data_IF_700722489391
#
_entry.id   IF_700722489391
#
_cell.length_a   1.000
_cell.length_b   1.000
_cell.length_c   1.000
_cell.angle_alpha   90.00
_cell.angle_beta   90.00
_cell.angle_gamma   90.00
#
_symmetry.space_group_name_H-M   'P 1'
#
loop_
_entity.id
_entity.type
_entity.pdbx_description
1 polymer ?
#
# COMPACT_ATOMS: atom_id res chain seq x y z
N UNK A 1 -12.51 57.87 -25.63
CA UNK A 1 -12.12 56.74 -24.62
C UNK A 1 -13.11 55.72 -24.39
N UNK A 2 -13.24 54.79 -25.33
CA UNK A 2 -14.02 53.77 -25.70
C UNK A 2 -13.17 52.37 -24.96
N UNK A 3 -13.29 52.08 -23.74
CA UNK A 3 -13.09 50.62 -23.43
C UNK A 3 -13.85 49.44 -23.76
N UNK A 4 -13.65 48.96 -24.95
CA UNK A 4 -14.57 47.91 -25.41
C UNK A 4 -14.39 47.02 -24.03
N UNK A 5 -16.00 47.06 -23.54
CA UNK A 5 -16.74 45.74 -22.90
C UNK A 5 -16.15 44.64 -23.45
N UNK A 6 -15.25 43.99 -22.67
CA UNK A 6 -15.20 42.25 -23.29
C UNK A 6 -15.92 41.45 -23.12
N UNK A 7 -16.80 40.80 -23.96
CA UNK A 7 -17.67 39.98 -24.28
C UNK A 7 -17.63 38.90 -22.84
N UNK A 8 -18.54 38.67 -21.82
CA UNK A 8 -18.35 37.93 -20.83
C UNK A 8 -18.75 36.28 -21.36
N UNK A 9 -19.77 36.27 -22.64
CA UNK A 9 -19.96 34.89 -22.95
C UNK A 9 -18.83 34.07 -23.84
N UNK A 10 -17.64 35.55 -24.34
CA UNK A 10 -16.58 34.70 -25.16
C UNK A 10 -15.73 34.15 -23.67
N UNK A 11 -15.40 34.60 -22.43
CA UNK A 11 -14.68 34.37 -21.45
C UNK A 11 -14.99 32.85 -21.00
N UNK A 12 -16.60 33.14 -20.87
CA UNK A 12 -17.03 31.76 -20.62
C UNK A 12 -16.93 30.16 -21.57
N UNK A 13 -17.62 30.69 -22.73
CA UNK A 13 -17.16 29.77 -23.43
C UNK A 13 -15.84 28.96 -23.70
N UNK A 14 -14.61 30.06 -23.39
CA UNK A 14 -12.82 29.30 -23.29
C UNK A 14 -12.87 28.85 -22.29
N UNK A 15 -13.45 29.19 -20.90
CA UNK A 15 -13.64 28.39 -19.70
C UNK A 15 -13.84 26.66 -19.77
N UNK A 16 -14.95 27.21 -20.69
CA UNK A 16 -15.34 25.41 -20.86
C UNK A 16 -14.85 24.45 -21.84
N UNK A 17 -14.17 25.31 -22.64
CA UNK A 17 -13.33 24.63 -23.71
C UNK A 17 -12.43 24.02 -22.82
N UNK A 18 -11.97 24.56 -22.36
CA UNK A 18 -10.19 23.87 -21.25
C UNK A 18 -10.58 23.17 -20.13
N UNK A 19 -12.02 23.64 -19.73
CA UNK A 19 -12.49 22.35 -18.50
C UNK A 19 -12.59 20.92 -19.38
N UNK A 20 -13.16 21.12 -20.75
CA UNK A 20 -13.97 19.89 -21.08
C UNK A 20 -12.42 18.93 -22.04
N UNK A 21 -11.54 19.81 -22.08
CA UNK A 21 -10.15 19.14 -22.77
C UNK A 21 -9.40 18.48 -21.76
N UNK A 22 -9.07 19.29 -20.26
CA UNK A 22 -8.97 18.86 -19.01
C UNK A 22 -9.55 17.47 -18.75
N UNK A 23 -10.78 17.14 -18.29
CA UNK A 23 -11.59 15.97 -18.19
C UNK A 23 -11.07 14.91 -19.18
N UNK A 24 -11.02 14.97 -20.24
CA UNK A 24 -10.53 13.63 -21.09
C UNK A 24 -8.89 13.53 -20.50
N UNK A 25 -7.96 14.15 -20.42
CA UNK A 25 -6.76 14.14 -20.28
C UNK A 25 -6.34 12.92 -18.55
N UNK A 26 -7.28 13.47 -17.74
CA UNK A 26 -7.01 13.19 -16.28
C UNK A 26 -7.45 11.68 -16.28
N UNK A 27 -8.73 11.19 -17.38
CA UNK A 27 -9.02 9.74 -17.55
C UNK A 27 -7.97 8.54 -18.01
N UNK A 28 -6.98 9.19 -18.76
CA UNK A 28 -5.67 8.45 -19.29
C UNK A 28 -4.42 8.16 -18.66
N UNK A 29 -4.44 9.14 -17.37
CA UNK A 29 -3.06 9.02 -16.69
C UNK A 29 -3.45 8.63 -14.95
N UNK A 30 -4.46 8.61 -15.29
CA UNK A 30 -5.17 7.83 -13.67
C UNK A 30 -5.27 6.50 -13.80
N UNK A 31 -4.97 5.70 -14.74
CA UNK A 31 -5.13 3.86 -14.27
C UNK A 31 -4.06 3.48 -12.91
N UNK A 32 -3.10 4.78 -12.47
CA UNK A 32 -1.95 4.25 -11.87
C UNK A 32 -1.59 4.24 -10.86
N UNK A 33 -2.32 5.22 -10.80
CA UNK A 33 -2.03 5.69 -8.68
C UNK A 33 -2.79 5.10 -7.43
N UNK A 34 -3.50 4.48 -7.64
CA UNK A 34 -4.39 3.31 -6.64
C UNK A 34 -4.17 1.64 -6.59
N UNK A 35 -2.93 1.53 -7.40
CA UNK A 35 -2.30 0.18 -7.08
C UNK A 35 -1.51 0.65 -5.18
N UNK A 36 -2.20 0.60 -4.24
CA UNK A 36 -1.94 0.68 -2.87
C UNK A 36 -1.39 -0.32 -2.63
N UNK A 37 -0.12 -0.52 -1.93
CA UNK A 37 0.79 -1.77 -1.80
C UNK A 37 0.13 -1.99 -0.33
N UNK A 38 -0.81 -3.05 0.04
CA UNK A 38 -1.25 -3.22 1.16
C UNK A 38 -0.31 -3.65 1.78
N UNK A 39 -0.47 -2.54 2.99
CA UNK A 39 0.58 -2.77 4.47
C UNK A 39 0.50 -4.21 4.27
N UNK A 40 1.05 -5.34 4.67
CA UNK A 40 0.90 -6.56 5.32
C UNK A 40 1.31 -6.89 6.60
N UNK A 41 0.06 -7.11 6.87
CA UNK A 41 -0.49 -7.31 8.72
C UNK A 41 0.34 -8.68 9.15
N UNK A 42 0.81 -8.88 10.57
CA UNK A 42 0.67 -9.79 11.36
C UNK A 42 -0.17 -9.86 12.43
N UNK A 43 -1.04 -10.73 12.80
CA UNK A 43 -1.97 -10.85 13.83
C UNK A 43 -1.31 -10.76 15.15
N UNK A 44 -0.43 -11.16 15.39
CA UNK A 44 0.96 -11.06 16.29
C UNK A 44 1.74 -9.94 16.53
N UNK A 45 0.75 -8.93 17.21
CA UNK A 45 1.77 -7.52 17.08
C UNK A 45 2.55 -7.42 18.08
N UNK A 46 2.09 -8.28 18.64
CA UNK A 46 3.20 -7.96 20.44
C UNK A 46 5.04 -8.46 20.19
N UNK A 47 5.14 -8.72 19.46
CA UNK A 47 6.21 -9.19 19.08
C UNK A 47 6.70 -8.80 17.72
N UNK A 48 5.99 -8.36 16.99
CA UNK A 48 6.77 -7.60 15.41
C UNK A 48 6.59 -6.15 15.38
N UNK A 49 7.99 -5.92 14.60
CA UNK A 49 7.68 -4.77 14.52
C UNK A 49 8.28 -4.06 12.87
N UNK A 50 8.47 -5.07 12.51
CA UNK A 50 8.27 -5.25 10.73
C UNK A 50 8.81 -6.89 10.23
N UNK A 51 7.65 -6.73 9.44
CA UNK A 51 7.48 -8.48 8.69
C UNK A 51 8.04 -7.95 6.97
N UNK A 52 9.01 -9.11 6.61
CA UNK A 52 9.39 -9.07 4.93
C UNK A 52 8.88 -10.15 4.61
N UNK A 53 8.37 -10.67 3.64
CA UNK A 53 7.95 -11.58 2.89
C UNK A 53 6.67 -11.48 2.06
N UNK A 54 6.57 -12.85 2.11
CA UNK A 54 5.27 -13.06 0.91
C UNK A 54 3.48 -12.29 1.54
N UNK A 55 2.54 -11.79 0.71
CA UNK A 55 1.78 -10.93 1.45
C UNK A 55 0.63 -11.27 0.44
N UNK A 56 -1.04 -12.01 1.22
CA UNK A 56 -2.06 -12.02 0.83
C UNK A 56 -3.14 -11.71 1.17
N UNK A 57 -3.69 -11.04 0.68
CA UNK A 57 -5.09 -10.39 0.98
C UNK A 57 -4.81 -9.27 2.42
N UNK A 58 -3.36 -8.69 2.17
CA UNK A 58 -3.13 -8.12 3.31
C UNK A 58 -2.68 -8.41 4.43
N UNK A 59 -2.59 -9.76 4.72
CA UNK A 59 -2.27 -10.16 5.62
C UNK A 59 -0.42 -11.15 5.11
N UNK A 60 0.32 -11.70 6.21
CA UNK A 60 1.08 -12.53 6.19
C UNK A 60 0.88 -14.03 5.68
N UNK A 61 1.90 -14.23 4.64
CA UNK A 61 1.33 -15.38 3.74
C UNK A 61 2.64 -16.12 3.11
N UNK A 62 2.58 -17.33 2.79
CA UNK A 62 3.97 -17.87 2.41
C UNK A 62 5.27 -17.74 3.77
N UNK A 63 6.48 -17.30 3.19
CA UNK A 63 7.60 -17.31 3.09
C UNK A 63 7.69 -15.79 4.09
N UNK A 64 8.25 -16.06 4.89
CA UNK A 64 8.73 -14.89 5.65
C UNK A 64 9.80 -14.92 6.77
N UNK A 65 9.76 -13.40 7.18
CA UNK A 65 10.51 -13.31 8.16
C UNK A 65 9.65 -12.17 9.09
N UNK A 66 9.87 -12.31 10.48
CA UNK A 66 9.44 -11.42 11.20
C UNK A 66 10.74 -11.02 11.90
N UNK A 67 10.89 -9.56 12.00
CA UNK A 67 11.81 -9.28 12.81
C UNK A 67 11.44 -7.86 13.93
N UNK A 68 11.10 -8.09 14.97
CA UNK A 68 10.82 -7.43 16.16
C UNK A 68 11.91 -7.39 17.81
N UNK A 69 10.96 -7.15 18.58
CA UNK A 69 11.44 -8.34 19.53
C UNK A 69 12.01 -9.64 19.73
N UNK A 70 11.33 -10.15 18.83
CA UNK A 70 11.54 -11.70 18.85
C UNK A 70 11.52 -12.17 17.32
N UNK A 71 12.17 -13.09 16.79
CA UNK A 71 12.69 -12.67 15.15
C UNK A 71 12.18 -14.51 14.93
N UNK A 72 10.67 -14.66 13.91
CA UNK A 72 10.56 -15.90 13.61
C UNK A 72 10.56 -15.52 12.44
N UNK A 73 11.59 -17.18 11.45
CA UNK A 73 11.53 -16.98 9.90
C UNK A 73 11.35 -18.21 9.50
N UNK A 74 10.08 -18.35 8.85
CA UNK A 74 9.42 -19.33 8.57
C UNK A 74 8.02 -19.26 7.75
N UNK A 75 7.39 -20.02 7.61
CA UNK A 75 5.69 -19.89 6.81
C UNK A 75 5.12 -18.92 7.61
N UNK A 76 4.29 -18.59 6.84
CA UNK A 76 2.80 -17.83 7.21
C UNK A 76 1.79 -18.19 6.70
N UNK A 77 0.53 -18.16 7.59
CA UNK A 77 -1.13 -18.67 7.17
C UNK A 77 -1.95 -17.48 7.31
N UNK A 78 -2.50 -16.73 6.93
CA UNK A 78 -3.62 -16.14 7.22
C UNK A 78 -2.89 -14.88 8.14
N UNK A 79 -1.70 -14.35 8.50
CA UNK A 79 -1.02 -13.65 8.97
C UNK A 79 -0.42 -13.67 10.20
N UNK A 80 -0.40 -15.27 10.48
CA UNK A 80 0.66 -16.10 12.03
C UNK A 80 1.34 -16.83 11.54
N UNK A 81 2.30 -17.07 11.83
CA UNK A 81 3.69 -18.55 11.90
C UNK A 81 3.02 -19.70 12.09
N UNK A 82 3.00 -20.57 11.11
CA UNK A 82 2.62 -21.93 10.32
C UNK A 82 3.57 -22.39 9.81
N UNK A 83 3.69 -23.94 10.12
CA UNK A 83 4.53 -25.00 9.22
C UNK A 83 6.01 -24.96 9.64
N UNK A 84 6.87 -25.10 8.95
CA UNK A 84 8.23 -25.27 9.42
C UNK A 84 8.37 -23.53 9.68
N UNK A 85 9.75 -23.62 10.31
CA UNK A 85 9.83 -22.08 10.91
C UNK A 85 10.87 -22.19 12.52
N UNK A 86 11.76 -21.13 12.74
CA UNK A 86 12.69 -20.98 13.64
C UNK A 86 11.85 -19.71 14.38
N UNK A 87 11.86 -19.60 15.97
CA UNK A 87 11.37 -18.64 16.46
C UNK A 87 12.72 -18.88 17.73
N UNK A 88 13.03 -17.36 17.12
CA UNK A 88 14.26 -16.98 18.35
C UNK A 88 13.71 -15.66 19.33
N UNK A 89 13.90 -15.72 20.63
CA UNK A 89 13.35 -14.79 21.25
C UNK A 89 14.40 -14.13 22.11
N UNK A 90 14.17 -12.92 22.68
CA UNK A 90 15.11 -11.80 22.80
C UNK A 90 15.81 -12.44 23.97
N UNK A 91 15.52 -13.54 24.79
CA UNK A 91 15.85 -14.01 25.76
C UNK A 91 17.31 -15.29 25.17
N UNK A 92 17.00 -15.50 24.08
CA UNK A 92 18.35 -16.14 23.29
C UNK A 92 17.91 -17.82 22.85
N UNK A 93 16.31 -18.14 23.61
CA UNK A 93 16.16 -19.21 23.04
C UNK A 93 15.46 -19.39 21.86
N UNK A 94 15.83 -21.02 20.78
CA UNK A 94 15.64 -20.85 20.00
C UNK A 94 14.84 -22.19 19.78
N UNK A 95 13.32 -22.16 18.95
CA UNK A 95 12.70 -23.13 18.76
C UNK A 95 12.50 -23.38 17.44
N UNK A 96 12.80 -24.46 16.79
CA UNK A 96 12.85 -25.16 15.43
C UNK A 96 11.25 -25.68 15.34
N UNK A 97 10.57 -25.43 14.72
CA UNK A 97 9.05 -26.16 14.48
C UNK A 97 8.72 -26.72 13.27
N UNK A 98 9.00 -27.90 12.79
CA UNK A 98 8.11 -28.40 11.65
C UNK A 98 6.83 -28.20 11.53
#
# INVERSE_FOLDING_TARGET
MQVKLFDMKEIYIEMKRKISTWSFIMLWIFPGLIYGQADCKVLKPEISLIYKGECKNGLAHGKGELSGRDVYKGEFKKGLPHGQGIYEWVSGAIYEGQ
#
